data_IF_042224630159
#
_entry.id   IF_042224630159
#
_cell.length_a   1.000
_cell.length_b   1.000
_cell.length_c   1.000
_cell.angle_alpha   90.00
_cell.angle_beta   90.00
_cell.angle_gamma   90.00
#
_symmetry.space_group_name_H-M   'P 1'
#
loop_
_entity.id
_entity.type
_entity.pdbx_description
1 polymer ?
#
# COMPACT_ATOMS: atom_id res chain seq x y z
N UNK A 1 46.62 16.11 1.46
CA UNK A 1 45.00 16.52 2.99
C UNK A 1 43.71 16.24 1.78
N UNK A 2 43.39 16.40 0.64
CA UNK A 2 41.99 16.71 0.13
C UNK A 2 42.04 15.09 -0.26
N UNK A 3 42.74 14.42 -0.68
CA UNK A 3 42.21 12.49 -0.80
C UNK A 3 42.13 11.91 0.30
N UNK A 4 42.52 12.47 1.40
CA UNK A 4 42.15 11.52 2.81
C UNK A 4 40.88 11.65 3.12
N UNK A 5 40.10 12.83 2.94
CA UNK A 5 38.74 13.58 3.35
C UNK A 5 37.72 12.93 2.32
N UNK A 6 38.28 12.22 0.90
CA UNK A 6 36.73 11.77 -0.04
C UNK A 6 37.11 9.89 0.75
N UNK A 7 38.41 9.83 1.05
CA UNK A 7 38.45 8.30 1.57
C UNK A 7 37.29 7.71 3.16
N UNK A 8 37.33 8.91 3.52
CA UNK A 8 36.65 8.75 4.86
C UNK A 8 35.23 9.04 4.94
N UNK A 9 34.81 10.35 3.68
CA UNK A 9 33.17 10.19 3.75
C UNK A 9 32.98 8.96 2.47
N UNK A 10 33.82 8.38 1.84
CA UNK A 10 33.14 7.42 1.34
C UNK A 10 32.99 5.79 2.17
N UNK A 11 33.90 5.92 3.25
CA UNK A 11 33.59 4.85 4.25
C UNK A 11 32.42 5.11 4.91
N UNK A 12 32.20 6.15 5.98
CA UNK A 12 30.58 6.72 5.74
C UNK A 12 29.93 6.54 5.40
N UNK A 13 29.58 6.34 4.09
CA UNK A 13 28.39 5.85 3.20
C UNK A 13 28.36 4.34 3.07
N UNK A 14 29.72 3.45 3.19
CA UNK A 14 29.00 2.32 3.07
C UNK A 14 28.63 2.24 4.11
N UNK A 15 28.75 2.79 5.80
CA UNK A 15 28.50 2.48 7.13
C UNK A 15 27.00 2.22 7.13
N UNK A 16 26.18 3.48 6.49
CA UNK A 16 24.95 3.58 6.72
C UNK A 16 24.32 2.93 5.56
N UNK A 17 24.69 2.54 4.48
CA UNK A 17 24.28 1.49 3.84
C UNK A 17 24.03 0.30 4.37
N UNK A 18 24.88 -0.67 5.08
CA UNK A 18 25.36 -1.45 5.92
C UNK A 18 24.45 -1.58 6.72
N UNK A 19 23.99 -0.52 7.61
CA UNK A 19 23.05 -0.32 8.79
C UNK A 19 22.06 -0.49 8.29
N UNK A 20 21.60 0.08 7.06
CA UNK A 20 20.46 0.30 6.25
C UNK A 20 19.89 -1.69 6.15
N UNK A 21 20.87 -1.93 5.53
CA UNK A 21 20.66 -3.40 4.58
C UNK A 21 20.80 -4.40 6.13
N UNK A 22 21.39 -4.00 7.38
CA UNK A 22 21.38 -5.21 8.34
C UNK A 22 20.40 -4.72 8.82
N UNK A 23 19.83 -3.86 8.77
CA UNK A 23 18.26 -3.59 9.59
C UNK A 23 17.13 -3.80 8.74
N UNK A 24 17.29 -3.86 7.63
CA UNK A 24 16.06 -4.91 6.69
C UNK A 24 16.11 -6.09 6.29
N UNK A 25 17.75 -6.61 7.31
CA UNK A 25 18.01 -8.18 7.02
C UNK A 25 17.52 -8.73 8.52
N UNK A 26 17.53 -7.93 9.36
CA UNK A 26 16.68 -7.94 10.74
C UNK A 26 15.22 -7.98 10.98
N UNK A 27 14.99 -6.99 10.13
CA UNK A 27 13.81 -6.74 10.07
C UNK A 27 12.58 -7.84 9.13
N UNK A 28 13.56 -8.18 8.46
CA UNK A 28 12.89 -9.50 7.24
C UNK A 28 12.70 -10.87 8.23
N UNK A 29 14.03 -11.36 9.34
CA UNK A 29 14.30 -12.30 9.91
C UNK A 29 13.48 -12.07 10.80
N UNK A 30 12.84 -11.08 11.51
CA UNK A 30 12.10 -11.02 12.59
C UNK A 30 10.36 -11.63 11.86
N UNK A 31 10.43 -11.21 10.82
CA UNK A 31 9.15 -11.10 10.08
C UNK A 31 8.92 -12.97 9.63
N UNK A 32 10.53 -13.42 9.62
CA UNK A 32 10.53 -15.01 9.58
C UNK A 32 10.23 -15.78 10.97
N UNK A 33 11.03 -15.49 11.87
CA UNK A 33 10.63 -16.04 12.92
C UNK A 33 9.26 -16.34 13.73
N UNK A 34 8.21 -15.51 13.34
CA UNK A 34 6.61 -15.85 13.27
C UNK A 34 6.37 -16.46 12.69
N UNK A 35 7.09 -17.76 11.72
CA UNK A 35 6.51 -18.48 10.52
C UNK A 35 5.68 -20.18 11.19
N UNK A 36 5.13 -20.31 11.92
CA UNK A 36 4.54 -21.35 12.83
C UNK A 36 2.51 -21.32 11.88
N UNK A 37 2.56 -20.47 10.91
CA UNK A 37 1.43 -20.67 10.48
C UNK A 37 1.78 -20.67 9.42
N UNK A 38 0.12 -21.19 8.48
CA UNK A 38 0.11 -21.62 7.02
C UNK A 38 0.21 -19.78 6.26
N UNK A 39 1.43 -19.62 5.72
CA UNK A 39 1.80 -18.36 5.12
C UNK A 39 1.76 -18.76 3.39
N UNK A 40 0.45 -17.90 3.08
CA UNK A 40 0.64 -17.70 1.49
C UNK A 40 1.63 -16.33 0.82
N UNK A 41 2.15 -17.32 -0.43
CA UNK A 41 2.56 -15.95 -1.16
C UNK A 41 2.05 -16.00 -2.26
N UNK A 42 2.02 -14.38 -2.67
CA UNK A 42 1.00 -13.82 -4.09
C UNK A 42 2.43 -12.43 -4.67
N UNK A 43 1.50 -12.65 -5.77
CA UNK A 43 2.02 -11.42 -6.46
C UNK A 43 0.86 -10.44 -6.72
N UNK A 44 1.37 -9.02 -6.81
CA UNK A 44 0.60 -8.06 -7.26
C UNK A 44 1.16 -6.96 -8.49
N UNK A 45 0.58 -6.80 -9.56
CA UNK A 45 1.17 -5.93 -10.29
C UNK A 45 0.28 -4.66 -10.48
N UNK A 46 0.64 -3.17 -10.82
CA UNK A 46 0.14 -2.49 -10.00
C UNK A 46 0.40 -1.29 -11.90
N UNK A 47 -0.65 -0.18 -12.04
CA UNK A 47 -0.60 0.66 -13.00
C UNK A 47 -1.33 1.53 -12.51
N UNK A 48 -0.36 2.98 -12.01
CA UNK A 48 -1.11 4.02 -12.01
C UNK A 48 -1.03 5.17 -12.70
N UNK A 49 -2.17 6.01 -13.32
CA UNK A 49 -1.91 6.95 -13.93
C UNK A 49 -2.15 8.39 -13.12
N UNK A 50 -1.43 9.11 -13.01
CA UNK A 50 -1.99 10.57 -11.95
C UNK A 50 -1.84 11.67 -12.93
N UNK A 51 -2.48 12.61 -13.09
CA UNK A 51 -2.69 14.09 -12.97
C UNK A 51 -3.31 14.95 -12.05
N UNK A 52 -2.52 16.20 -11.97
CA UNK A 52 -2.92 17.47 -11.86
C UNK A 52 -3.95 17.55 -12.69
N UNK A 53 -5.38 17.99 -12.64
CA UNK A 53 -5.81 18.50 -13.87
C UNK A 53 -5.84 20.06 -13.58
N UNK A 54 -6.68 20.79 -12.56
CA UNK A 54 -6.89 21.92 -12.38
C UNK A 54 -6.08 22.49 -11.02
N UNK A 55 -5.47 23.43 -10.82
CA UNK A 55 -5.00 24.04 -9.66
C UNK A 55 -4.47 23.01 -8.52
N UNK A 56 -5.37 22.75 -7.57
CA UNK A 56 -4.97 21.88 -6.26
C UNK A 56 -5.99 20.27 -6.54
N UNK A 57 -6.49 19.95 -7.93
CA UNK A 57 -7.31 18.64 -8.15
C UNK A 57 -6.17 17.83 -8.29
N UNK A 58 -6.37 16.37 -7.80
CA UNK A 58 -5.12 15.71 -9.22
C UNK A 58 -6.38 14.35 -9.38
N UNK A 59 -6.38 13.65 -10.12
CA UNK A 59 -7.41 12.18 -10.80
C UNK A 59 -6.21 11.06 -10.76
N UNK A 60 -6.47 10.42 -10.42
CA UNK A 60 -5.90 9.35 -10.02
C UNK A 60 -6.63 8.41 -10.63
N UNK A 61 -6.33 7.25 -11.61
CA UNK A 61 -6.63 6.06 -12.21
C UNK A 61 -5.75 4.81 -12.22
N UNK A 62 -6.11 3.70 -11.58
CA UNK A 62 -5.20 2.91 -11.51
C UNK A 62 -5.71 1.39 -11.26
N UNK A 63 -4.99 0.38 -11.80
CA UNK A 63 -5.11 -1.13 -11.60
C UNK A 63 -4.25 -2.02 -11.22
N UNK A 64 -4.67 -2.65 -10.05
CA UNK A 64 -4.20 -3.57 -9.38
C UNK A 64 -4.64 -5.30 -9.79
N UNK A 65 -3.57 -5.60 -10.23
CA UNK A 65 -3.69 -7.44 -10.48
C UNK A 65 -2.98 -8.00 -9.33
N UNK A 66 -4.33 -9.27 -8.25
CA UNK A 66 -3.31 -10.11 -7.60
C UNK A 66 -3.30 -11.26 -8.26
N UNK A 67 -2.65 -12.28 -7.67
CA UNK A 67 -2.18 -13.34 -7.63
C UNK A 67 -1.68 -14.38 -6.88
N UNK A 68 -2.62 -15.35 -5.71
CA UNK A 68 -2.55 -15.58 -4.87
C UNK A 68 -2.13 -17.14 -4.99
N UNK A 69 -2.27 -17.89 -3.90
CA UNK A 69 -1.67 -19.41 -3.91
C UNK A 69 -0.09 -19.49 -5.00
N UNK A 70 1.13 -18.77 -4.30
CA UNK A 70 2.27 -18.67 -4.87
C UNK A 70 2.24 -18.58 -5.92
N UNK A 71 1.77 -17.26 -6.59
CA UNK A 71 1.36 -16.80 -8.04
C UNK A 71 0.65 -17.60 -8.69
N UNK A 72 0.18 -18.99 -8.68
CA UNK A 72 -0.31 -19.61 -9.57
C UNK A 72 -2.08 -19.36 -9.93
N UNK A 73 -2.53 -18.96 -9.09
CA UNK A 73 -3.36 -18.18 -9.08
C UNK A 73 -4.45 -16.59 -9.07
N UNK A 74 -5.15 -16.12 -10.08
CA UNK A 74 -5.43 -15.15 -10.14
C UNK A 74 -6.16 -14.43 -9.21
N UNK A 75 -6.26 -14.00 -8.64
CA UNK A 75 -7.33 -13.93 -7.49
C UNK A 75 -8.28 -12.22 -7.56
N UNK A 76 -7.68 -11.10 -7.91
CA UNK A 76 -8.45 -10.58 -8.41
C UNK A 76 -7.67 -9.27 -9.16
N UNK A 77 -9.18 -8.74 -10.09
CA UNK A 77 -8.39 -7.01 -10.37
C UNK A 77 -9.06 -6.33 -9.53
N UNK A 78 -8.44 -5.00 -9.90
CA UNK A 78 -9.17 -3.25 -8.65
C UNK A 78 -8.41 -2.27 -9.56
N UNK A 79 -9.70 -2.28 -10.54
CA UNK A 79 -9.47 -0.54 -11.01
C UNK A 79 -9.55 0.44 -10.11
N UNK A 80 -9.36 1.78 -9.79
CA UNK A 80 -9.42 2.38 -8.74
C UNK A 80 -9.55 3.78 -9.86
N UNK A 81 -10.65 4.80 -9.75
CA UNK A 81 -10.90 6.07 -9.91
C UNK A 81 -11.05 6.53 -8.42
N UNK A 82 -10.09 8.17 -8.49
CA UNK A 82 -9.43 9.02 -7.28
C UNK A 82 -9.79 10.41 -8.15
N UNK A 83 -10.67 11.38 -6.85
CA UNK A 83 -10.30 12.72 -7.26
C UNK A 83 -9.92 12.98 -5.73
N UNK A 84 -8.53 13.74 -5.80
CA UNK A 84 -8.06 14.45 -4.54
C UNK A 84 -7.79 15.92 -4.56
N UNK A 85 -8.35 16.72 -3.78
CA UNK A 85 -7.74 17.76 -3.26
C UNK A 85 -6.78 17.94 -2.72
N UNK A 86 -6.04 18.97 -2.81
CA UNK A 86 -4.44 19.74 -1.95
C UNK A 86 -5.09 20.56 -1.19
N UNK A 87 -4.58 21.01 0.14
CA UNK A 87 -4.68 22.20 0.52
C UNK A 87 -2.85 22.03 0.86
N UNK A 88 -2.61 23.13 -0.36
CA UNK A 88 -1.35 23.28 -0.74
C UNK A 88 0.19 23.55 0.46
N UNK A 89 -0.79 24.74 1.65
CA UNK A 89 -0.34 25.44 2.76
C UNK A 89 -0.47 24.42 3.75
N UNK A 90 -1.04 23.72 4.01
CA UNK A 90 -1.34 23.09 5.49
C UNK A 90 -0.50 21.10 4.97
N UNK A 91 0.13 20.94 3.56
CA UNK A 91 0.27 19.48 3.34
C UNK A 91 -0.79 18.49 3.65
N UNK A 92 -1.91 18.85 3.95
CA UNK A 92 -3.59 17.68 4.05
C UNK A 92 -3.98 17.48 2.66
N UNK A 93 -4.85 16.37 2.22
CA UNK A 93 -5.23 16.38 1.08
C UNK A 93 -5.75 15.36 1.43
N UNK A 94 -7.49 16.11 0.32
CA UNK A 94 -8.86 15.30 1.03
C UNK A 94 -9.00 15.03 -0.16
N UNK A 95 -9.92 13.65 -0.09
CA UNK A 95 -10.10 13.15 -1.45
C UNK A 95 -11.51 11.96 -1.32
N UNK A 96 -11.94 11.33 -2.70
CA UNK A 96 -13.23 10.62 -2.44
C UNK A 96 -12.36 9.29 -3.92
N UNK A 97 -13.02 8.10 -3.78
CA UNK A 97 -12.43 7.26 -4.67
C UNK A 97 -14.01 6.22 -5.08
N UNK A 98 -13.14 5.56 -5.88
CA UNK A 98 -14.49 4.38 -6.33
C UNK A 98 -13.38 3.37 -6.90
N UNK A 99 -13.79 1.85 -6.27
CA UNK A 99 -13.16 1.00 -6.81
C UNK A 99 -14.27 -0.15 -7.28
N UNK A 100 -14.00 -0.85 -8.53
CA UNK A 100 -14.33 -1.90 -8.94
C UNK A 100 -13.70 -2.98 -8.98
N UNK A 101 -14.37 -3.67 -8.27
CA UNK A 101 -13.27 -5.40 -8.07
C UNK A 101 -14.19 -5.96 -8.46
N UNK A 102 -13.25 -6.82 -9.17
CA UNK A 102 -13.55 -8.58 -9.25
C UNK A 102 -12.80 -9.26 -9.06
N UNK A 103 -13.29 -10.24 -7.82
CA UNK A 103 -12.33 -11.44 -7.07
C UNK A 103 -13.12 -12.23 -7.48
N UNK A 104 -12.13 -13.61 -7.35
CA UNK A 104 -12.07 -14.85 -7.73
C UNK A 104 -12.82 -15.57 -6.54
N UNK A 105 -14.00 -15.89 -5.97
CA UNK A 105 -14.49 -16.63 -4.76
C UNK A 105 -14.69 -17.80 -4.62
N UNK A 106 -13.51 -18.63 -5.53
CA UNK A 106 -13.78 -20.40 -5.67
C UNK A 106 -14.60 -20.75 -7.16
N UNK A 107 -14.63 -22.56 -6.95
CA UNK A 107 -15.44 -23.01 -7.74
C UNK A 107 -15.90 -22.03 -9.38
N UNK A 108 -14.58 -21.44 -9.71
CA UNK A 108 -13.90 -20.64 -11.10
C UNK A 108 -15.43 -19.89 -11.11
N UNK A 109 -15.67 -18.82 -10.35
CA UNK A 109 -16.77 -17.74 -9.89
C UNK A 109 -16.15 -16.69 -9.52
N UNK A 110 -16.28 -15.65 -10.64
CA UNK A 110 -15.74 -14.76 -10.38
C UNK A 110 -16.60 -13.46 -9.81
N UNK A 111 -16.61 -12.65 -8.61
CA UNK A 111 -18.10 -11.78 -8.63
C UNK A 111 -17.27 -10.12 -8.28
N UNK A 112 -18.42 -9.17 -8.52
CA UNK A 112 -18.06 -7.87 -8.74
C UNK A 112 -18.40 -7.10 -7.08
N UNK A 113 -17.24 -6.10 -6.92
CA UNK A 113 -17.50 -5.71 -5.34
C UNK A 113 -17.17 -3.93 -6.15
N UNK A 114 -17.80 -3.22 -5.53
CA UNK A 114 -18.25 -1.78 -5.77
C UNK A 114 -17.59 -1.32 -4.71
N UNK A 115 -16.74 -0.58 -4.11
CA UNK A 115 -16.17 0.49 -3.06
C UNK A 115 -15.83 1.50 -3.58
N UNK A 116 -16.95 2.36 -2.34
CA UNK A 116 -16.65 3.89 -2.35
C UNK A 116 -15.66 4.47 -1.27
N UNK A 117 -14.80 5.15 -1.41
CA UNK A 117 -13.96 5.96 -0.28
C UNK A 117 -13.53 6.99 -0.28
N UNK A 118 -13.83 7.51 1.21
CA UNK A 118 -13.52 9.30 1.17
C UNK A 118 -11.84 8.67 2.10
N UNK A 119 -10.83 9.96 1.92
CA UNK A 119 -9.69 9.63 2.21
C UNK A 119 -8.97 11.22 2.70
N UNK A 120 -8.37 11.29 3.91
CA UNK A 120 -7.65 12.36 4.07
C UNK A 120 -6.29 11.97 4.60
N UNK A 121 -5.66 12.72 4.20
CA UNK A 121 -3.89 12.90 4.53
C UNK A 121 -3.37 13.82 4.62
N UNK A 122 -2.39 13.88 5.45
CA UNK A 122 -1.32 14.69 5.87
C UNK A 122 0.34 14.10 5.94
N UNK A 123 0.59 15.24 5.16
CA UNK A 123 2.12 14.75 4.99
C UNK A 123 2.98 16.42 5.23
N UNK A 124 4.56 15.60 6.12
CA UNK A 124 5.55 16.27 6.23
C UNK A 124 6.72 16.09 6.10
N UNK A 125 7.47 17.34 5.55
CA UNK A 125 8.80 17.09 4.92
C UNK A 125 9.96 17.48 5.98
N UNK A 126 10.52 16.75 6.43
CA UNK A 126 12.02 16.96 6.90
C UNK A 126 13.31 16.83 6.13
N UNK A 127 13.92 17.57 5.72
CA UNK A 127 14.61 17.25 4.88
C UNK A 127 15.16 16.25 3.87
N UNK A 128 15.36 14.75 4.23
CA UNK A 128 15.30 13.65 3.37
C UNK A 128 14.00 12.75 3.80
N UNK A 129 13.06 13.32 4.86
CA UNK A 129 12.60 12.50 5.42
C UNK A 129 10.95 12.84 5.05
N UNK A 130 10.34 12.04 4.39
CA UNK A 130 8.85 12.42 4.74
C UNK A 130 7.88 11.57 5.49
N UNK A 131 7.40 11.95 6.58
CA UNK A 131 6.23 11.37 7.39
C UNK A 131 5.09 11.68 6.76
N UNK A 132 3.65 10.37 6.67
CA UNK A 132 2.77 10.80 6.51
C UNK A 132 1.68 9.79 7.19
N UNK A 133 0.46 10.33 7.24
CA UNK A 133 -0.78 9.95 7.72
C UNK A 133 -2.00 9.26 6.74
N UNK A 134 -2.82 8.81 6.85
CA UNK A 134 -4.01 8.81 6.34
C UNK A 134 -4.90 8.11 6.38
N UNK A 135 -5.88 8.99 6.88
CA UNK A 135 -7.31 8.08 7.72
C UNK A 135 -8.06 7.80 5.90
N UNK A 136 -8.91 6.57 6.01
CA UNK A 136 -9.78 5.92 4.71
C UNK A 136 -10.33 5.47 5.88
N UNK A 137 -11.94 5.68 5.16
CA UNK A 137 -13.06 5.57 5.23
C UNK A 137 -13.75 4.90 4.35
N UNK A 138 -14.23 3.54 4.34
CA UNK A 138 -14.41 2.25 2.72
C UNK A 138 -16.48 2.21 3.32
N UNK A 139 -17.24 2.47 1.90
CA UNK A 139 -18.30 1.24 2.15
C UNK A 139 -18.22 0.62 1.14
N UNK A 140 -17.98 -0.92 1.28
CA UNK A 140 -18.21 -1.88 0.15
C UNK A 140 -19.63 -2.71 0.00
N UNK A 141 -19.82 -2.94 -1.75
CA UNK A 141 -21.33 -3.33 -1.47
C UNK A 141 -20.68 -4.31 -2.35
N UNK A 142 -21.62 -5.95 -1.91
CA UNK A 142 -20.96 -6.91 -2.75
C UNK A 142 -22.30 -7.48 -4.22
N UNK A 143 -21.88 -7.75 -4.57
CA UNK A 143 -22.77 -8.47 -6.12
C UNK A 143 -23.19 -10.02 -5.09
N UNK A 144 -23.63 -10.56 -4.82
CA UNK A 144 -23.85 -11.46 -4.14
C UNK A 144 -25.40 -12.13 -5.03
N UNK A 145 -25.12 -12.61 -5.83
CA UNK A 145 -26.48 -13.75 -6.48
C UNK A 145 -26.72 -14.87 -6.25
N UNK A 146 -27.22 -14.84 -5.30
CA UNK A 146 -27.41 -15.85 -4.17
C UNK A 146 -28.64 -15.39 -3.55
N UNK A 147 -29.75 -15.77 -4.33
CA UNK A 147 -31.32 -15.58 -3.84
C UNK A 147 -31.78 -14.47 -2.64
N UNK A 148 -31.00 -14.10 -1.64
CA UNK A 148 -30.94 -12.89 -0.76
C UNK A 148 -30.08 -12.31 -1.11
N UNK A 149 -31.00 -10.99 -2.06
CA UNK A 149 -29.91 -9.84 -1.94
C UNK A 149 -29.47 -9.14 -0.34
N UNK A 150 -28.41 -9.27 0.17
CA UNK A 150 -27.78 -8.44 1.13
C UNK A 150 -27.22 -7.59 0.87
N UNK A 151 -28.07 -6.23 0.71
CA UNK A 151 -27.50 -5.45 0.79
C UNK A 151 -26.82 -4.15 1.91
N UNK A 152 -26.91 -5.25 2.38
CA UNK A 152 -25.86 -4.20 3.70
C UNK A 152 -24.22 -4.08 3.31
N UNK A 153 -24.31 -2.48 2.98
CA UNK A 153 -22.58 -2.46 2.74
C UNK A 153 -21.89 -2.50 3.82
N UNK A 154 -20.44 -2.92 3.78
CA UNK A 154 -19.38 -2.96 5.05
C UNK A 154 -18.54 -1.65 4.91
N UNK A 155 -18.83 -1.49 6.24
CA UNK A 155 -18.05 -0.45 6.17
C UNK A 155 -16.76 -0.67 6.96
N UNK A 156 -15.48 -0.08 6.60
CA UNK A 156 -14.24 -0.25 6.78
C UNK A 156 -13.86 0.72 7.39
N UNK A 157 -13.00 1.04 8.41
CA UNK A 157 -12.03 2.14 8.78
C UNK A 157 -10.22 1.86 8.59
N UNK A 158 -9.94 2.57 7.57
CA UNK A 158 -7.96 2.71 7.72
C UNK A 158 -7.09 3.35 8.18
N UNK A 159 -5.88 3.28 8.71
CA UNK A 159 -5.46 4.31 9.61
C UNK A 159 -4.18 3.52 8.39
N UNK A 160 -3.36 4.39 8.21
CA UNK A 160 -1.77 4.09 7.78
C UNK A 160 -0.89 5.35 8.12
N UNK A 161 -0.31 4.97 8.36
CA UNK A 161 1.39 5.34 8.92
C UNK A 161 2.13 5.28 7.71
N UNK A 162 3.24 6.02 7.26
CA UNK A 162 4.07 6.09 6.55
C UNK A 162 5.56 7.09 6.52
N UNK A 163 6.12 6.35 6.53
CA UNK A 163 7.96 7.26 6.76
C UNK A 163 8.67 6.96 5.53
N UNK A 164 8.85 7.44 4.74
CA UNK A 164 9.61 7.56 3.19
C UNK A 164 11.34 8.36 3.30
N UNK A 165 12.28 7.93 2.88
CA UNK A 165 13.78 8.58 2.49
C UNK A 165 13.83 8.65 1.04
N UNK A 166 14.34 10.04 1.06
CA UNK A 166 14.59 10.25 -0.38
C UNK A 166 15.89 11.16 -0.76
N UNK A 167 17.29 10.53 -0.62
CA UNK A 167 18.34 11.66 -0.74
C UNK A 167 18.39 12.68 -1.74
N UNK A 168 18.45 13.62 -1.69
CA UNK A 168 18.64 15.07 -2.88
C UNK A 168 18.91 14.78 -4.07
N UNK A 169 18.70 14.77 -4.91
CA UNK A 169 19.65 14.28 -6.50
C UNK A 169 19.18 12.90 -6.97
N UNK A 170 18.84 11.76 -5.76
CA UNK A 170 18.86 10.68 -5.97
C UNK A 170 17.68 10.16 -6.72
N UNK A 171 17.48 9.14 -7.56
CA UNK A 171 16.01 8.82 -8.41
C UNK A 171 16.03 7.63 -7.46
N UNK A 172 15.96 7.00 -6.37
CA UNK A 172 15.22 5.86 -5.79
C UNK A 172 14.74 6.68 -4.79
N UNK A 173 13.82 6.28 -4.02
CA UNK A 173 13.11 6.82 -2.84
C UNK A 173 12.84 5.42 -1.80
N UNK A 174 13.11 5.13 -1.05
CA UNK A 174 12.20 4.39 0.20
C UNK A 174 11.51 4.66 1.14
N UNK A 175 10.55 3.25 1.42
CA UNK A 175 9.29 3.84 2.12
C UNK A 175 9.05 2.86 2.65
N UNK A 176 8.31 2.53 4.08
CA UNK A 176 7.72 1.75 5.09
C UNK A 176 6.56 2.81 5.30
N UNK A 177 5.86 1.72 5.61
CA UNK A 177 4.39 1.86 5.89
C UNK A 177 3.91 0.84 7.16
N UNK A 178 2.65 1.01 7.98
CA UNK A 178 2.10 0.01 8.58
C UNK A 178 0.43 0.84 8.34
N UNK A 179 -0.53 -0.29 7.89
CA UNK A 179 -2.07 0.32 7.74
C UNK A 179 -2.50 -0.68 8.84
N UNK A 180 -3.47 -0.22 9.57
CA UNK A 180 -5.00 -1.13 10.51
C UNK A 180 -5.96 -0.81 9.08
N UNK A 181 -6.62 -2.18 9.65
CA UNK A 181 -7.85 -2.43 8.53
C UNK A 181 -9.01 -2.58 10.21
N UNK A 182 -10.15 -1.54 10.39
CA UNK A 182 -10.59 -2.00 11.18
C UNK A 182 -12.63 -2.10 10.61
N UNK A 183 -12.93 -3.23 10.68
CA UNK A 183 -14.53 -3.31 10.58
C UNK A 183 -15.71 -3.14 11.05
N UNK A 184 -16.42 -2.57 10.88
CA UNK A 184 -17.77 -2.66 11.79
C UNK A 184 -18.36 -3.64 11.43
N UNK A 185 -18.13 -4.35 12.67
CA UNK A 185 -19.14 -5.81 12.57
C UNK A 185 -20.74 -5.51 12.70
N UNK A 186 -21.70 -6.11 12.66
CA UNK A 186 -23.40 -5.83 12.81
C UNK A 186 -23.67 -5.45 13.94
N UNK A 187 -22.94 -5.36 15.27
CA UNK A 187 -23.14 -5.06 16.35
C UNK A 187 -22.71 -3.45 16.14
N UNK A 188 -22.07 -2.64 15.28
CA UNK A 188 -22.01 -1.46 14.88
C UNK A 188 -20.89 -0.97 15.65
N UNK A 189 -19.95 -1.84 16.28
CA UNK A 189 -18.40 -1.91 16.94
C UNK A 189 -17.44 -2.07 15.99
N UNK A 190 -16.78 -1.15 16.68
CA UNK A 190 -15.37 -1.25 15.41
C UNK A 190 -14.18 -2.40 15.52
N UNK A 191 -14.28 -3.20 15.13
CA UNK A 191 -13.05 -4.32 15.63
C UNK A 191 -11.47 -4.40 14.76
N UNK A 192 -10.81 -4.05 14.84
CA UNK A 192 -9.39 -4.42 14.19
C UNK A 192 -9.53 -5.36 13.08
N UNK A 193 -9.39 -5.63 11.83
CA UNK A 193 -9.33 -6.90 10.84
C UNK A 193 -8.36 -7.31 10.55
N UNK A 194 -7.07 -6.12 10.03
CA UNK A 194 -6.21 -6.66 9.62
C UNK A 194 -5.43 -5.84 9.80
N UNK A 195 -3.81 -5.97 10.05
CA UNK A 195 -2.62 -5.32 9.78
C UNK A 195 -1.68 -5.64 8.78
N UNK A 196 -1.40 -4.49 7.61
CA UNK A 196 -0.49 -4.34 6.70
C UNK A 196 0.76 -3.82 6.79
N UNK A 197 1.79 -4.37 6.61
CA UNK A 197 2.78 -3.78 6.43
C UNK A 197 3.96 -3.91 5.10
N UNK A 198 4.37 -2.79 4.79
CA UNK A 198 4.54 -2.33 3.32
C UNK A 198 5.78 -1.89 3.33
N UNK A 199 7.09 -2.22 2.73
CA UNK A 199 8.38 -2.07 2.78
C UNK A 199 8.26 -1.89 1.03
N UNK A 200 8.96 -0.92 0.71
CA UNK A 200 8.94 -0.22 -1.00
C UNK A 200 10.11 0.25 -1.32
N UNK A 201 10.66 0.09 -2.44
CA UNK A 201 11.23 1.57 -3.26
C UNK A 201 11.06 1.59 -4.32
N UNK A 202 11.28 2.73 -4.88
CA UNK A 202 10.64 3.55 -5.96
C UNK A 202 11.78 3.82 -6.67
N UNK A 203 12.05 3.77 -8.50
CA UNK A 203 13.09 4.31 -9.09
C UNK A 203 12.37 5.40 -9.90
N UNK A 204 12.60 6.63 -9.74
CA UNK A 204 12.37 7.59 -11.02
C UNK A 204 12.90 7.07 -12.72
N UNK A 205 12.48 6.66 -13.58
CA UNK A 205 12.65 6.67 -14.55
C UNK A 205 13.13 7.72 -15.29
N UNK A 206 12.35 8.37 -15.42
CA UNK A 206 11.71 9.79 -16.33
C UNK A 206 11.21 10.76 -15.48
N UNK A 207 10.87 11.59 -15.64
CA UNK A 207 10.35 13.28 -14.68
C UNK A 207 9.21 13.16 -13.97
N UNK A 208 8.56 11.76 -15.22
CA UNK A 208 6.92 11.23 -15.09
C UNK A 208 6.44 9.80 -15.10
N UNK A 209 7.86 8.99 -15.09
CA UNK A 209 7.48 7.78 -14.39
C UNK A 209 8.14 7.31 -13.41
N UNK A 210 7.45 6.47 -12.99
CA UNK A 210 8.27 5.69 -11.90
C UNK A 210 8.03 4.47 -11.95
N UNK A 211 9.37 3.73 -11.62
CA UNK A 211 8.80 1.73 -11.46
C UNK A 211 9.05 1.80 -9.43
N UNK A 212 8.01 1.03 -9.25
CA UNK A 212 8.15 0.46 -7.41
C UNK A 212 7.95 -1.10 -7.60
N UNK A 213 9.10 -1.10 -6.45
CA UNK A 213 9.37 -2.79 -5.87
C UNK A 213 8.48 -2.49 -4.65
N UNK A 214 7.69 -3.43 -4.33
CA UNK A 214 6.95 -3.44 -3.16
C UNK A 214 6.88 -4.83 -1.90
N UNK A 215 7.24 -5.18 -1.20
CA UNK A 215 6.64 -6.23 -0.38
C UNK A 215 6.03 -5.95 0.59
N UNK A 216 4.61 -6.54 0.69
CA UNK A 216 3.34 -6.43 1.49
C UNK A 216 2.73 -7.22 2.48
N UNK A 217 2.98 -7.67 3.26
CA UNK A 217 2.65 -8.36 4.69
C UNK A 217 1.33 -8.38 5.31
N UNK A 218 0.53 -8.95 4.88
CA UNK A 218 -0.99 -9.12 5.26
C UNK A 218 -1.32 -10.00 6.78
N UNK A 219 -1.77 -9.46 7.89
CA UNK A 219 -1.88 -10.58 9.04
C UNK A 219 -3.43 -9.90 9.58
N UNK A 220 -4.15 -11.37 9.29
CA UNK A 220 -5.39 -11.24 9.86
C UNK A 220 -5.37 -11.58 11.21
N UNK A 221 -6.43 -10.80 11.85
CA UNK A 221 -5.82 -10.71 13.39
C UNK A 221 -7.32 -10.97 13.62
N UNK A 222 -8.60 -11.34 12.78
CA UNK A 222 -10.01 -11.36 13.75
C UNK A 222 -10.16 -12.78 13.85
N UNK A 223 -9.85 -13.56 13.59
CA UNK A 223 -10.05 -14.93 13.35
C UNK A 223 -9.26 -15.71 14.41
N UNK A 224 -10.69 -16.52 14.95
CA UNK A 224 -10.37 -17.57 16.25
C UNK A 224 -9.68 -18.86 16.13
N UNK A 225 -9.43 -19.12 14.91
CA UNK A 225 -9.20 -20.46 13.93
C UNK A 225 -7.79 -19.39 13.11
N UNK A 226 -6.34 -20.11 13.07
CA UNK A 226 -5.59 -19.90 11.89
C UNK A 226 -5.68 -18.83 11.46
N UNK A 227 -4.81 -17.87 11.96
CA UNK A 227 -4.34 -16.46 11.70
C UNK A 227 -3.40 -16.85 10.00
N UNK A 228 -4.53 -16.05 8.98
CA UNK A 228 -4.01 -16.48 7.53
C UNK A 228 -2.75 -15.51 7.49
N UNK A 229 -1.35 -15.45 7.33
CA UNK A 229 -0.55 -14.58 6.66
C UNK A 229 -0.37 -14.54 5.06
N UNK A 230 -0.68 -13.59 4.48
CA UNK A 230 -0.25 -13.88 3.35
C UNK A 230 1.05 -12.51 2.88
N UNK A 231 1.97 -12.90 1.96
CA UNK A 231 2.89 -11.98 1.87
C UNK A 231 3.06 -11.71 0.11
N UNK A 232 3.00 -10.41 0.11
CA UNK A 232 2.88 -10.15 -1.40
C UNK A 232 4.29 -9.49 -2.17
N UNK A 233 4.55 -9.73 -3.05
CA UNK A 233 5.72 -9.76 -3.59
C UNK A 233 5.03 -8.36 -5.00
N UNK A 234 5.33 -7.14 -5.24
CA UNK A 234 4.87 -6.41 -6.07
C UNK A 234 5.45 -5.51 -6.86
N UNK A 235 5.32 -5.28 -8.14
CA UNK A 235 5.94 -4.02 -9.32
C UNK A 235 4.43 -3.08 -9.38
N UNK A 236 5.02 -2.22 -9.26
CA UNK A 236 4.22 -0.73 -9.86
C UNK A 236 4.79 0.17 -10.95
N UNK A 237 4.21 0.71 -11.65
CA UNK A 237 4.29 1.53 -12.21
C UNK A 237 3.17 2.82 -12.32
N UNK A 238 3.68 4.11 -12.54
CA UNK A 238 3.32 5.09 -12.26
C UNK A 238 3.59 6.28 -13.24
N UNK A 239 2.97 6.86 -13.80
CA UNK A 239 2.86 8.52 -14.88
C UNK A 239 2.17 8.86 -14.39
N UNK A 240 2.95 10.01 -14.04
CA UNK A 240 2.53 11.58 -13.76
C UNK A 240 3.08 12.38 -14.60
N UNK A 241 1.48 13.43 -14.68
CA UNK A 241 1.48 14.37 -15.57
C UNK A 241 1.31 15.84 -14.94
#
# INVERSE_FOLDING_TARGET
MIFFNEILKSNHRWDVVRRVLTLAVLFFAAISLNAQKTTDFGGIMQAEYQNNFVGNFDVLVKEDLRFDNDFSHYSRSKTTLGVDYKFSRYGVKVGAGFDFINKYTGKHIYRNRYRFSLNASYKYVYRNWEFGYRMRFLTMFHDERTGYYNYEPEYNWRNKLSVSYQRRFSRFKYSLSGETYSAFNRDKRLKLSDLVFEGSVEYRLTRRQFLSFYVKDYRDIYIDSDQIRTVYIGLGWRFKH
#
